data_IF_945494066140
#
_entry.id   IF_945494066140
#
_cell.length_a   1.000
_cell.length_b   1.000
_cell.length_c   1.000
_cell.angle_alpha   90.00
_cell.angle_beta   90.00
_cell.angle_gamma   90.00
#
_symmetry.space_group_name_H-M   'P 1'
#
loop_
_entity.id
_entity.type
_entity.pdbx_description
1 polymer ?
#
# COMPACT_ATOMS: atom_id res chain seq x y z
N UNK A 1 6.95 -8.00 -19.51
CA UNK A 1 7.83 -7.10 -18.28
C UNK A 1 7.22 -7.02 -17.12
N UNK A 2 6.08 -6.64 -16.91
CA UNK A 2 5.44 -6.66 -15.19
C UNK A 2 4.99 -8.16 -15.03
N UNK A 3 4.62 -8.80 -15.24
CA UNK A 3 4.82 -10.42 -15.33
C UNK A 3 5.91 -11.27 -14.89
N UNK A 4 6.93 -10.80 -15.29
CA UNK A 4 8.49 -11.46 -15.08
C UNK A 4 9.10 -10.74 -13.63
N UNK A 5 9.14 -9.27 -13.56
CA UNK A 5 8.87 -8.74 -12.19
C UNK A 5 8.35 -9.22 -11.17
N UNK A 6 7.07 -9.49 -11.07
CA UNK A 6 6.26 -9.93 -10.47
C UNK A 6 6.61 -11.19 -9.54
N UNK A 7 7.00 -12.16 -10.92
CA UNK A 7 7.43 -13.92 -10.90
C UNK A 7 8.49 -13.64 -10.00
N UNK A 8 9.64 -12.72 -10.54
CA UNK A 8 11.16 -12.88 -9.43
C UNK A 8 10.72 -11.94 -8.33
N UNK A 9 9.99 -11.15 -7.83
CA UNK A 9 9.33 -10.82 -6.33
C UNK A 9 9.10 -11.81 -6.06
N UNK A 10 7.96 -12.76 -6.51
CA UNK A 10 7.43 -13.99 -5.79
C UNK A 10 8.82 -15.07 -4.70
N UNK A 11 9.41 -15.41 -6.50
CA UNK A 11 10.27 -16.44 -5.81
C UNK A 11 11.06 -15.43 -5.20
N UNK A 12 12.07 -14.69 -4.92
CA UNK A 12 13.47 -13.83 -4.42
C UNK A 12 12.80 -13.13 -3.48
N UNK A 13 11.72 -12.61 -2.92
CA UNK A 13 10.81 -11.93 -1.63
C UNK A 13 10.05 -12.60 -0.49
N UNK A 14 10.30 -13.34 0.15
CA UNK A 14 9.71 -13.84 1.12
C UNK A 14 8.35 -13.12 2.04
N UNK A 15 9.10 -11.76 2.43
CA UNK A 15 7.57 -10.60 2.46
C UNK A 15 6.54 -10.27 1.45
N UNK A 16 7.24 -10.48 -0.03
CA UNK A 16 6.30 -9.76 -0.75
C UNK A 16 5.51 -11.49 -1.25
N UNK A 17 6.43 -12.61 -1.27
CA UNK A 17 5.56 -13.68 -1.48
C UNK A 17 4.37 -14.43 -0.48
N UNK A 18 4.54 -13.79 1.36
CA UNK A 18 3.90 -13.91 2.37
C UNK A 18 2.50 -13.21 2.16
N UNK A 19 2.76 -11.81 1.41
CA UNK A 19 1.45 -11.14 1.38
C UNK A 19 0.51 -11.50 0.06
N UNK A 20 1.83 -11.96 -0.51
CA UNK A 20 0.33 -12.54 -2.26
C UNK A 20 -0.48 -13.55 -1.34
N UNK A 21 0.57 -14.16 -1.26
CA UNK A 21 0.03 -15.80 -0.42
C UNK A 21 -1.57 -15.36 0.66
N UNK A 22 -1.31 -14.33 1.27
CA UNK A 22 -2.18 -13.54 2.38
C UNK A 22 -3.59 -12.92 1.47
N UNK A 23 -3.02 -12.71 0.20
CA UNK A 23 -4.20 -11.68 -0.80
C UNK A 23 -5.07 -12.54 -1.54
N UNK A 24 -4.53 -13.67 -2.01
CA UNK A 24 -4.97 -14.74 -3.29
C UNK A 24 -6.32 -15.22 -2.81
N UNK A 25 -6.74 -16.04 -1.66
CA UNK A 25 -7.57 -15.88 -1.27
C UNK A 25 -8.99 -15.07 -1.34
N UNK A 26 -8.37 -13.90 -1.44
CA UNK A 26 -9.76 -12.82 -1.32
C UNK A 26 -10.17 -12.51 -2.91
N UNK A 27 -9.43 -13.41 -4.11
CA UNK A 27 -9.95 -13.44 -5.32
C UNK A 27 -11.43 -14.12 -5.06
N UNK A 28 -11.25 -15.02 -4.37
CA UNK A 28 -12.96 -15.21 -3.90
C UNK A 28 -13.67 -14.47 -2.99
N UNK A 29 -14.91 -14.45 -4.06
CA UNK A 29 -15.97 -13.80 -3.24
C UNK A 29 -16.21 -14.13 -1.56
N UNK A 30 -16.64 -15.33 -1.58
CA UNK A 30 -16.69 -15.90 -0.37
C UNK A 30 -16.33 -15.92 1.18
N UNK A 31 -14.67 -15.46 0.54
CA UNK A 31 -13.17 -15.01 1.61
C UNK A 31 -13.63 -13.91 1.84
N UNK A 32 -14.13 -13.13 1.04
CA UNK A 32 -14.15 -11.54 0.82
C UNK A 32 -15.21 -11.57 2.39
N UNK A 33 -16.59 -11.76 2.11
CA UNK A 33 -17.56 -11.95 2.12
C UNK A 33 -17.58 -12.39 4.31
N UNK A 34 -16.80 -13.54 3.96
CA UNK A 34 -16.41 -14.21 5.49
C UNK A 34 -15.84 -13.08 6.14
N UNK A 35 -14.61 -12.64 5.41
CA UNK A 35 -14.18 -11.52 6.37
C UNK A 35 -14.69 -10.45 6.78
N UNK A 36 -15.47 -9.87 5.92
CA UNK A 36 -16.37 -8.53 6.08
C UNK A 36 -17.35 -9.09 7.13
N UNK A 37 -17.40 -10.01 7.58
CA UNK A 37 -18.40 -10.42 8.49
C UNK A 37 -18.00 -10.76 9.88
N UNK A 38 -16.30 -10.38 10.09
CA UNK A 38 -16.04 -9.48 11.29
C UNK A 38 -16.22 -8.65 11.69
N UNK A 39 -16.64 -7.65 10.67
CA UNK A 39 -16.86 -5.88 10.92
C UNK A 39 -18.47 -6.05 10.96
N UNK A 40 -19.04 -6.48 10.22
CA UNK A 40 -20.70 -6.12 10.00
C UNK A 40 -21.37 -7.45 9.87
N UNK A 41 -22.65 -7.65 10.60
CA UNK A 41 -23.69 -8.53 10.88
C UNK A 41 -24.21 -8.75 9.72
N UNK A 42 -25.22 -10.13 9.82
CA UNK A 42 -26.13 -10.29 8.57
C UNK A 42 -25.57 -10.13 7.19
N UNK A 43 -24.32 -10.44 7.17
CA UNK A 43 -23.72 -10.70 5.23
C UNK A 43 -24.20 -11.98 4.95
N UNK A 44 -24.87 -11.65 4.00
CA UNK A 44 -24.56 -13.08 2.61
C UNK A 44 -24.01 -13.10 1.42
N UNK A 45 -23.40 -14.47 1.43
CA UNK A 45 -22.34 -14.59 0.07
C UNK A 45 -23.59 -14.02 -1.26
N UNK A 46 -24.91 -14.60 -1.16
CA UNK A 46 -25.79 -14.14 -2.02
C UNK A 46 -26.81 -12.80 -2.40
N UNK A 47 -25.37 -12.14 -1.27
CA UNK A 47 -26.34 -10.51 -1.74
C UNK A 47 -25.11 -9.83 -2.56
N UNK A 48 -23.68 -10.16 -2.62
CA UNK A 48 -22.40 -9.59 -3.34
C UNK A 48 -22.55 -10.44 -4.79
N UNK A 49 -23.47 -10.03 -5.21
CA UNK A 49 -23.61 -10.57 -7.37
C UNK A 49 -22.79 -9.61 -8.49
N UNK A 50 -22.49 -8.65 -7.71
CA UNK A 50 -21.39 -7.48 -8.79
C UNK A 50 -19.89 -7.43 -8.08
N UNK A 51 -18.92 -7.86 -9.18
CA UNK A 51 -17.82 -7.23 -8.47
C UNK A 51 -17.45 -5.42 -8.66
N UNK A 52 -17.13 -4.59 -7.58
CA UNK A 52 -16.49 -3.41 -7.92
C UNK A 52 -15.70 -3.37 -9.02
N UNK A 53 -14.78 -2.09 -9.36
CA UNK A 53 -14.13 -2.06 -9.99
C UNK A 53 -12.74 -1.76 -9.36
N UNK A 54 -11.64 -2.89 -10.00
CA UNK A 54 -10.39 -3.02 -8.92
C UNK A 54 -9.88 -2.35 -8.92
N UNK A 55 -8.71 -1.16 -8.30
CA UNK A 55 -7.86 0.15 -8.02
C UNK A 55 -6.54 -0.98 -8.23
N UNK A 56 -5.63 -0.17 -8.41
CA UNK A 56 -4.30 -0.18 -8.24
C UNK A 56 -3.67 0.59 -7.28
N UNK A 57 -3.02 0.28 -6.43
CA UNK A 57 -1.98 1.36 -5.39
C UNK A 57 -0.98 1.25 -5.79
N UNK A 58 -0.47 2.34 -6.46
CA UNK A 58 0.95 2.65 -6.40
C UNK A 58 2.09 2.74 -5.07
N UNK A 59 1.69 1.79 -4.65
CA UNK A 59 2.66 1.81 -3.36
C UNK A 59 3.80 1.28 -3.80
N UNK A 60 5.03 2.04 -2.79
CA UNK A 60 5.86 2.14 -2.86
C UNK A 60 6.91 0.78 -2.44
N UNK A 61 7.79 0.13 -3.13
CA UNK A 61 8.56 -1.22 -2.70
C UNK A 61 10.01 -0.66 -2.83
N UNK A 62 10.58 -1.08 -1.26
CA UNK A 62 12.27 -0.34 -1.13
C UNK A 62 12.99 -2.18 -1.40
N UNK A 63 13.77 -2.10 -2.74
CA UNK A 63 13.97 -3.07 -2.89
C UNK A 63 15.08 -3.70 -2.27
N UNK A 64 15.93 -2.90 -1.48
CA UNK A 64 17.17 -2.60 -0.78
C UNK A 64 16.75 -3.72 0.67
N UNK A 65 15.78 -3.08 0.94
CA UNK A 65 15.09 -3.85 2.68
C UNK A 65 14.04 -5.10 2.54
N UNK A 66 13.97 -5.39 0.90
CA UNK A 66 12.48 -5.88 0.60
C UNK A 66 11.75 -5.89 1.02
N UNK A 67 10.59 -4.61 1.15
CA UNK A 67 9.40 -4.97 2.04
C UNK A 67 8.60 -3.68 1.30
N UNK A 68 7.33 -3.89 1.19
CA UNK A 68 6.45 -2.58 0.58
C UNK A 68 6.11 -1.75 1.80
N UNK A 69 6.61 -0.32 1.47
CA UNK A 69 6.20 0.36 2.20
C UNK A 69 5.08 1.21 2.80
N UNK A 70 4.76 1.68 4.01
CA UNK A 70 3.15 1.27 4.48
C UNK A 70 2.61 3.16 4.74
N UNK A 71 3.80 3.51 4.83
CA UNK A 71 3.12 5.30 4.95
C UNK A 71 4.45 6.06 4.44
N UNK A 72 4.16 7.13 4.55
CA UNK A 72 5.03 7.89 3.67
C UNK A 72 6.61 8.09 3.79
N UNK A 73 7.25 8.20 2.92
CA UNK A 73 8.58 8.33 2.42
C UNK A 73 9.31 9.54 2.20
N UNK A 74 9.92 9.98 3.14
CA UNK A 74 10.35 11.44 2.33
C UNK A 74 11.86 11.20 2.01
N UNK A 75 12.44 11.58 1.40
CA UNK A 75 13.85 11.20 1.09
C UNK A 75 14.37 13.08 0.71
N UNK A 76 15.43 13.34 0.98
CA UNK A 76 15.70 14.80 0.05
C UNK A 76 16.92 15.36 0.83
N UNK A 77 17.48 16.67 0.01
CA UNK A 77 19.17 16.99 0.72
C UNK A 77 18.54 18.81 0.50
N UNK A 78 19.52 19.62 0.65
CA UNK A 78 19.30 21.05 1.12
C UNK A 78 19.05 21.85 -0.83
N UNK A 79 18.98 20.54 -1.59
CA UNK A 79 18.56 21.84 -3.50
C UNK A 79 16.51 20.97 -3.26
N UNK A 80 16.59 19.54 -2.73
CA UNK A 80 15.19 19.20 -3.04
C UNK A 80 14.85 18.20 -2.14
N UNK A 81 13.47 17.83 -2.12
CA UNK A 81 12.25 17.14 -1.11
C UNK A 81 11.95 16.38 -1.94
N UNK A 82 12.14 15.11 -2.17
CA UNK A 82 11.14 14.06 -2.77
C UNK A 82 9.82 13.21 -2.03
N UNK A 83 8.75 13.41 -2.10
CA UNK A 83 7.80 12.79 -1.19
C UNK A 83 7.49 11.80 -1.99
N UNK A 84 7.69 10.31 -1.31
CA UNK A 84 7.26 9.02 -2.07
C UNK A 84 6.60 8.19 -0.89
N UNK A 85 5.63 7.07 -1.75
CA UNK A 85 4.85 6.45 -1.18
C UNK A 85 3.71 7.39 -0.68
N UNK A 86 2.72 8.27 -1.45
CA UNK A 86 1.66 8.72 -1.07
C UNK A 86 0.14 8.32 -1.55
N UNK A 87 0.34 7.19 -1.95
CA UNK A 87 -0.79 6.36 -2.39
C UNK A 87 -1.82 6.18 -1.17
N UNK A 88 -2.07 6.82 -0.38
CA UNK A 88 -3.20 6.43 0.70
C UNK A 88 -2.11 6.75 2.13
N UNK A 89 -1.88 7.38 3.37
CA UNK A 89 -3.05 8.40 3.75
C UNK A 89 -2.70 9.90 3.05
N UNK A 90 -1.90 10.13 2.28
CA UNK A 90 -1.63 11.62 1.61
C UNK A 90 -3.21 12.35 1.06
N UNK A 91 -3.97 11.65 0.78
CA UNK A 91 -5.38 12.22 0.39
C UNK A 91 -6.26 12.70 1.40
N UNK A 92 -5.97 11.43 2.30
CA UNK A 92 -7.11 11.69 3.67
C UNK A 92 -6.19 12.81 4.38
N UNK A 93 -4.68 12.74 5.11
CA UNK A 93 -4.80 13.59 5.52
C UNK A 93 -3.47 14.44 4.98
N UNK A 94 -3.94 15.34 3.76
CA UNK A 94 -3.22 16.14 2.72
C UNK A 94 -2.64 17.62 4.02
N UNK A 95 -3.37 17.97 4.57
CA UNK A 95 -2.76 19.56 5.30
C UNK A 95 -2.19 18.98 6.62
N UNK A 96 -1.80 18.69 7.39
CA UNK A 96 -1.13 17.66 8.58
C UNK A 96 0.27 16.95 7.47
N UNK A 97 0.21 16.68 6.72
CA UNK A 97 0.94 16.22 5.80
C UNK A 97 1.79 17.05 5.06
N UNK A 98 1.18 18.05 4.48
CA UNK A 98 2.21 19.19 4.09
C UNK A 98 2.89 20.09 5.48
N UNK A 99 2.45 20.13 6.49
CA UNK A 99 2.51 20.33 7.18
C UNK A 99 4.06 19.96 8.06
N UNK A 100 4.52 18.97 8.01
CA UNK A 100 5.75 17.62 8.13
C UNK A 100 6.43 17.91 7.46
N UNK A 101 6.12 17.71 5.71
CA UNK A 101 6.95 18.18 4.51
C UNK A 101 7.08 19.67 4.59
N UNK A 102 6.67 20.69 5.39
CA UNK A 102 7.45 21.52 5.26
C UNK A 102 8.28 22.09 6.91
N UNK A 103 8.06 21.57 7.87
CA UNK A 103 9.02 21.22 8.61
C UNK A 103 10.23 20.43 8.03
N UNK A 104 10.09 19.33 7.94
CA UNK A 104 11.14 18.65 7.44
C UNK A 104 12.14 19.44 6.22
N UNK A 105 11.53 20.62 5.36
CA UNK A 105 12.35 21.29 4.74
C UNK A 105 13.14 22.21 5.48
N UNK A 106 12.68 22.99 6.28
CA UNK A 106 12.93 24.16 7.48
C UNK A 106 14.03 23.38 8.13
N UNK A 107 14.24 22.28 8.53
CA UNK A 107 15.25 22.14 9.60
C UNK A 107 16.07 20.82 8.25
N UNK A 108 16.16 21.15 7.49
CA UNK A 108 17.12 20.82 6.11
C UNK A 108 17.71 19.10 6.29
N UNK A 109 16.35 18.39 7.14
CA UNK A 109 16.60 16.70 7.31
C UNK A 109 15.19 16.18 7.22
N UNK A 110 15.25 15.40 6.18
CA UNK A 110 13.83 14.41 6.07
C UNK A 110 13.07 13.70 7.47
N UNK A 111 12.79 13.26 7.63
CA UNK A 111 12.37 12.41 8.51
C UNK A 111 12.23 11.08 8.31
N UNK A 112 12.69 10.34 8.63
CA UNK A 112 13.75 9.03 8.72
C UNK A 112 12.28 7.83 8.52
#
# INVERSE_FOLDING_TARGET
>A
EVAGAALDLFRSDPSFRRHALREAPKLSRHVLVEQAGELCRDLRVEDFTTWGRPGIRAQLYHRRERRLMMDFYLEGDAESMHVLNAVSPAFTCAFPFAELVVDALEDGRPPR
#
